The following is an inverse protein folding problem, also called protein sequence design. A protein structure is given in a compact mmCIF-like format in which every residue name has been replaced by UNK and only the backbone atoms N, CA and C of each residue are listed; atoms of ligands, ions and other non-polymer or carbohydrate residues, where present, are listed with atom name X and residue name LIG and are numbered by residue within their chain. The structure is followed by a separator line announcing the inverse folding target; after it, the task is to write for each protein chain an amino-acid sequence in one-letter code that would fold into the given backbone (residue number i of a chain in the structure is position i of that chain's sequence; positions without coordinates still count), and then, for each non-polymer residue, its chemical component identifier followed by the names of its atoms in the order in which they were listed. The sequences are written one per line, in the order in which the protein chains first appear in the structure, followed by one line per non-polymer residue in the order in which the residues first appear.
data_IF_611332732671
#
_entry.id   IF_611332732671
#
_cell.length_a   1.000
_cell.length_b   1.000
_cell.length_c   1.000
_cell.angle_alpha   90.00
_cell.angle_beta   90.00
_cell.angle_gamma   90.00
#
_symmetry.space_group_name_H-M   'P 1'
#
loop_
_entity.id
_entity.type
_entity.pdbx_description
1 polymer ?
#
# COMPACT_ATOMS: atom_id res chain seq x y z
N UNK A 1 -21.96 -0.80 -2.40
CA UNK A 1 -21.09 0.56 -2.14
C UNK A 1 -19.64 0.27 -2.31
N UNK A 2 -18.63 -0.76 -1.33
CA UNK A 2 -17.82 -1.21 -1.84
C UNK A 2 -17.61 -2.23 -2.27
N UNK A 3 -16.85 -1.78 -3.83
CA UNK A 3 -16.64 -2.86 -4.32
C UNK A 3 -15.25 -3.10 -4.56
N UNK A 4 -14.88 -2.27 -4.78
CA UNK A 4 -13.17 -2.41 -5.05
C UNK A 4 -12.45 -1.59 -3.68
N UNK A 5 -11.34 -2.13 -3.11
CA UNK A 5 -10.79 -2.26 -1.87
C UNK A 5 -9.79 -2.02 -2.69
N UNK A 6 -8.42 -0.71 -2.33
CA UNK A 6 -7.01 -0.48 -2.82
C UNK A 6 -6.41 -0.54 -1.52
N UNK A 7 -5.08 -1.58 -1.72
CA UNK A 7 -4.44 -1.68 -0.44
C UNK A 7 -3.28 -1.60 -1.07
N UNK A 8 -2.40 -0.34 -0.45
CA UNK A 8 -1.39 0.19 -1.03
C UNK A 8 -0.17 -0.41 0.13
N UNK A 9 1.04 -0.76 -0.84
CA UNK A 9 1.55 -1.45 0.22
C UNK A 9 2.92 -1.73 -0.34
N UNK A 10 4.20 -1.46 0.74
CA UNK A 10 5.13 -1.88 0.51
C UNK A 10 6.56 -2.37 0.92
N UNK A 11 5.55 -3.48 1.44
CA UNK A 11 6.05 -4.68 2.36
C UNK A 11 6.32 -4.83 3.47
N UNK A 12 5.90 -3.57 4.27
CA UNK A 12 6.27 -3.64 5.77
C UNK A 12 5.92 -4.07 6.47
N UNK A 13 5.66 -4.62 7.97
CA UNK A 13 5.37 -5.23 9.12
C UNK A 13 3.52 -4.48 9.08
N UNK A 14 3.67 -3.39 8.98
CA UNK A 14 2.30 -2.91 9.30
C UNK A 14 1.32 -3.34 8.00
N UNK A 15 1.70 -3.61 6.85
CA UNK A 15 1.10 -3.84 5.43
C UNK A 15 -0.29 -5.25 6.25
N UNK A 16 0.49 -5.79 7.18
CA UNK A 16 -0.41 -7.64 7.87
C UNK A 16 -1.33 -6.71 8.59
N UNK A 17 -1.28 -5.75 9.57
CA UNK A 17 -2.30 -5.48 10.26
C UNK A 17 -3.47 -4.70 9.42
N UNK A 18 -3.06 -3.42 8.22
CA UNK A 18 -4.24 -3.01 7.42
C UNK A 18 -4.63 -3.84 6.95
N UNK A 19 -4.22 -5.24 6.07
CA UNK A 19 -4.83 -5.87 5.32
C UNK A 19 -5.54 -6.97 5.89
N UNK A 20 -5.55 -7.03 7.40
CA UNK A 20 -6.49 -8.04 7.54
C UNK A 20 -7.89 -7.08 7.92
N UNK A 21 -8.16 -5.73 8.27
CA UNK A 21 -9.19 -4.74 8.42
C UNK A 21 -9.81 -4.55 6.51
N UNK A 22 -8.72 -4.73 5.36
CA UNK A 22 -9.51 -4.65 4.51
C UNK A 22 -9.93 -6.19 4.05
N UNK A 23 -9.47 -7.11 5.10
CA UNK A 23 -9.88 -8.18 4.60
C UNK A 23 -11.03 -8.30 4.87
N UNK A 24 -11.67 -8.03 6.12
CA UNK A 24 -12.79 -8.01 6.41
C UNK A 24 -13.70 -7.19 6.05
N UNK A 25 -13.30 -6.25 5.55
CA UNK A 25 -14.26 -5.07 4.90
C UNK A 25 -14.46 -5.93 3.58
N UNK A 26 -13.80 -6.35 2.83
CA UNK A 26 -14.37 -6.73 1.35
C UNK A 26 -14.77 -8.07 1.66
N UNK A 27 -14.82 -9.32 2.41
CA UNK A 27 -15.62 -10.18 3.04
C UNK A 27 -16.99 -9.48 3.12
N UNK A 28 -17.43 -8.56 4.24
CA UNK A 28 -18.79 -8.38 3.92
C UNK A 28 -19.23 -7.41 3.39
N UNK A 29 -18.56 -6.94 2.40
CA UNK A 29 -19.33 -5.95 1.09
C UNK A 29 -18.97 -6.57 -0.23
N UNK A 30 -18.62 -7.94 -0.11
CA UNK A 30 -18.56 -8.93 -1.33
C UNK A 30 -17.54 -7.88 -2.28
N UNK A 31 -16.04 -7.69 -1.83
CA UNK A 31 -15.65 -6.39 -2.61
C UNK A 31 -13.94 -6.93 -3.00
N UNK A 32 -13.54 -6.94 -4.14
CA UNK A 32 -12.23 -7.26 -4.61
C UNK A 32 -11.37 -6.61 -4.11
N UNK A 33 -9.98 -7.11 -3.58
CA UNK A 33 -9.04 -6.18 -3.16
C UNK A 33 -7.56 -5.72 -4.62
N UNK A 34 -7.75 -4.75 -4.42
CA UNK A 34 -6.59 -4.49 -5.81
C UNK A 34 -5.12 -3.92 -5.09
N UNK A 35 -4.05 -4.62 -4.89
CA UNK A 35 -2.90 -4.63 -4.44
C UNK A 35 -1.92 -3.84 -4.92
N UNK A 36 -1.51 -2.46 -4.49
CA UNK A 36 -0.68 -1.79 -5.29
C UNK A 36 0.71 -1.27 -4.65
N UNK A 37 1.72 -1.85 -5.09
CA UNK A 37 3.15 -1.03 -4.43
C UNK A 37 3.67 -0.36 -6.14
N UNK A 38 4.46 0.57 -5.31
CA UNK A 38 5.01 1.71 -5.87
C UNK A 38 6.30 1.63 -5.79
N UNK A 39 7.12 1.59 -7.13
CA UNK A 39 8.87 1.88 -7.08
C UNK A 39 9.25 3.46 -6.92
N UNK A 40 9.32 3.63 -6.00
CA UNK A 40 10.01 5.13 -5.22
C UNK A 40 10.89 5.51 -5.81
N UNK A 41 10.69 6.26 -7.36
CA UNK A 41 11.96 6.77 -8.10
C UNK A 41 13.00 7.59 -7.79
N UNK A 42 12.27 8.44 -6.34
CA UNK A 42 12.88 9.26 -5.24
C UNK A 42 14.17 8.37 -5.35
N UNK A 43 14.23 7.12 -4.86
CA UNK A 43 15.42 6.48 -4.03
C UNK A 43 16.64 6.15 -5.01
N UNK A 44 16.10 7.06 -6.46
CA UNK A 44 17.34 6.25 -7.23
C UNK A 44 17.50 7.37 -8.38
N UNK A 45 16.68 8.52 -8.68
CA UNK A 45 16.83 9.29 -9.30
C UNK A 45 17.93 10.16 -9.96
N UNK A 46 19.08 10.40 -8.16
CA UNK A 46 19.87 11.21 -8.50
C UNK A 46 21.18 10.07 -8.51
N UNK A 47 20.77 9.00 -8.82
CA UNK A 47 21.86 7.64 -8.69
C UNK A 47 22.25 7.57 -10.47
N UNK A 48 23.51 7.06 -10.77
CA UNK A 48 23.64 7.03 -11.98
C UNK A 48 24.41 5.52 -12.14
N UNK A 49 24.70 4.90 -13.02
CA UNK A 49 25.05 3.74 -13.81
C UNK A 49 24.48 2.15 -13.07
N UNK A 50 25.43 1.52 -12.16
CA UNK A 50 25.37 0.51 -11.82
C UNK A 50 24.40 0.36 -10.78
N UNK A 51 24.57 1.35 -9.78
CA UNK A 51 23.99 1.59 -8.61
C UNK A 51 22.51 2.21 -8.73
N UNK A 52 22.26 3.18 -9.84
CA UNK A 52 20.40 3.06 -9.86
C UNK A 52 20.16 1.81 -10.37
N UNK A 53 20.71 1.00 -11.18
CA UNK A 53 20.20 -0.16 -11.83
C UNK A 53 19.72 -1.31 -10.87
N UNK A 54 20.82 -1.38 -10.05
CA UNK A 54 20.78 -2.47 -8.71
C UNK A 54 19.92 -1.61 -7.69
N UNK A 55 19.43 -0.39 -7.73
CA UNK A 55 18.15 -0.05 -6.24
C UNK A 55 17.04 -0.17 -7.07
N UNK A 56 16.99 0.31 -7.99
CA UNK A 56 15.40 0.09 -9.44
C UNK A 56 15.37 -1.38 -8.96
N UNK A 57 16.42 -2.43 -9.54
CA UNK A 57 15.90 -3.69 -9.12
C UNK A 57 15.52 -4.03 -7.46
N UNK A 58 16.47 -3.73 -6.50
CA UNK A 58 16.38 -3.95 -5.68
C UNK A 58 14.23 -3.37 -5.37
N UNK A 59 14.33 -2.67 -5.46
CA UNK A 59 12.86 -1.71 -5.00
C UNK A 59 12.02 -2.42 -6.15
N UNK A 60 12.03 -2.80 -7.20
CA UNK A 60 11.12 -3.83 -8.23
C UNK A 60 10.76 -5.09 -7.29
N UNK A 61 11.82 -5.88 -7.01
CA UNK A 61 11.93 -7.07 -6.55
C UNK A 61 10.97 -7.07 -5.22
N UNK A 62 11.36 -6.04 -4.35
CA UNK A 62 10.50 -5.80 -2.98
C UNK A 62 9.04 -5.08 -3.60
N UNK A 63 8.45 -4.77 -4.42
CA UNK A 63 7.48 -4.64 -4.53
C UNK A 63 6.64 -5.67 -5.41
N UNK A 64 7.28 -6.67 -6.10
CA UNK A 64 7.09 -7.70 -6.48
C UNK A 64 6.47 -8.96 -4.84
N UNK A 65 6.96 -8.52 -4.10
CA UNK A 65 6.91 -9.83 -2.84
C UNK A 65 5.75 -8.88 -2.28
N UNK A 66 5.94 -7.51 -2.28
CA UNK A 66 4.73 -7.09 -1.21
C UNK A 66 3.61 -7.41 -1.92
N UNK A 67 2.91 -7.33 -3.00
CA UNK A 67 1.80 -7.26 -3.41
C UNK A 67 1.42 -8.99 -3.89
N UNK A 68 2.55 -9.62 -3.99
CA UNK A 68 2.29 -11.23 -3.96
C UNK A 68 1.50 -11.61 -2.41
N UNK A 69 2.12 -10.99 -1.56
CA UNK A 69 1.91 -11.14 -0.09
C UNK A 69 0.24 -10.84 0.11
N UNK A 70 0.11 -9.74 -0.33
CA UNK A 70 -1.54 -9.39 -0.49
C UNK A 70 -2.22 -10.02 -1.34
N UNK A 71 -1.90 -10.61 -2.29
CA UNK A 71 -2.58 -11.47 -3.43
C UNK A 71 -3.22 -12.74 -2.49
N UNK A 72 -1.84 -13.48 -1.62
CA UNK A 72 -1.85 -14.67 -0.91
C UNK A 72 -3.07 -15.04 0.03
N UNK A 73 -3.20 -13.52 0.74
CA UNK A 73 -3.52 -13.40 1.89
C UNK A 73 -5.54 -13.45 1.47
N UNK A 74 -5.84 -12.45 0.46
CA UNK A 74 -6.93 -12.13 0.03
C UNK A 74 -7.20 -13.76 -0.81
N UNK A 75 -6.78 -14.10 -1.72
CA UNK A 75 -6.95 -15.93 -2.27
C UNK A 75 -7.48 -16.68 -1.44
N UNK A 76 -6.87 -16.88 0.46
CA UNK A 76 -6.95 -17.85 1.51
C UNK A 76 -8.22 -17.16 1.52
N UNK A 77 -8.79 -15.93 1.62
CA UNK A 77 -10.01 -15.72 2.11
C UNK A 77 -11.32 -15.60 1.16
N UNK A 78 -10.73 -16.20 -0.06
CA UNK A 78 -11.92 -16.89 -1.02
C UNK A 78 -12.01 -14.82 -1.69
N UNK A 79 -11.46 -13.87 -1.70
CA UNK A 79 -11.74 -12.86 -2.05
C UNK A 79 -10.47 -12.42 -3.49
N UNK A 80 -11.42 -11.76 -4.11
CA UNK A 80 -10.88 -11.77 -6.13
C UNK A 80 -9.27 -10.57 -5.39
N UNK A 81 -8.55 -10.71 -6.37
CA UNK A 81 -7.62 -9.81 -5.87
C UNK A 81 -6.69 -9.49 -7.53
N UNK A 82 -6.68 -7.95 -7.50
CA UNK A 82 -5.68 -7.69 -8.75
C UNK A 82 -4.32 -6.83 -8.25
N UNK A 83 -2.95 -7.54 -8.90
CA UNK A 83 -2.22 -7.29 -8.52
C UNK A 83 -1.57 -6.20 -9.54
N UNK A 84 -0.68 -4.99 -8.69
CA UNK A 84 -0.32 -3.40 -9.75
C UNK A 84 1.26 -3.53 -8.96
N UNK A 85 2.02 -2.98 -9.70
CA UNK A 85 3.05 -2.34 -9.77
C UNK A 85 3.09 -1.05 -10.62
N UNK A 86 3.30 0.20 -10.23
CA UNK A 86 3.69 1.30 -10.75
C UNK A 86 4.77 2.06 -9.88
N UNK A 87 5.71 2.96 -11.37
CA UNK A 87 7.01 3.89 -10.92
C UNK A 87 6.01 5.26 -10.84
N UNK A 88 7.63 5.83 -9.73
CA UNK A 88 7.32 7.01 -9.50
C UNK A 88 6.98 7.59 -7.50
N UNK A 89 6.40 8.66 -7.66
CA UNK A 89 5.78 9.29 -6.31
C UNK A 89 4.80 8.18 -5.74
N UNK A 90 5.52 7.64 -4.40
CA UNK A 90 4.11 6.57 -3.88
C UNK A 90 2.64 7.57 -4.11
N UNK A 91 2.61 8.43 -3.43
CA UNK A 91 1.41 9.25 -2.73
C UNK A 91 0.57 9.50 -3.96
N UNK A 92 1.35 9.95 -5.35
CA UNK A 92 0.82 10.49 -6.53
C UNK A 92 0.31 9.25 -7.42
N UNK A 93 0.86 8.52 -7.06
CA UNK A 93 0.54 6.95 -7.64
C UNK A 93 -0.64 6.36 -7.16
N UNK A 94 -1.03 5.99 -6.00
CA UNK A 94 -1.66 5.54 -5.45
C UNK A 94 -3.15 6.43 -5.15
N UNK A 95 -3.34 8.22 -5.75
CA UNK A 95 -4.53 8.59 -5.79
C UNK A 95 -4.92 7.99 -7.27
N UNK A 96 -4.16 8.39 -8.21
CA UNK A 96 -4.36 8.07 -9.67
C UNK A 96 -4.88 7.13 -9.90
N UNK A 97 -3.82 5.80 -9.44
CA UNK A 97 -4.11 4.44 -9.32
C UNK A 97 -6.02 4.29 -9.16
N UNK A 98 -6.56 5.22 -7.56
CA UNK A 98 -7.88 5.04 -7.03
C UNK A 98 -8.65 5.64 -8.40
N UNK A 99 -8.51 6.45 -8.81
CA UNK A 99 -8.98 6.89 -10.10
C UNK A 99 -9.20 6.45 -11.06
N UNK A 100 -8.42 5.40 -11.98
CA UNK A 100 -8.15 5.22 -13.01
C UNK A 100 -9.12 3.56 -12.99
N UNK A 101 -9.49 2.98 -11.50
CA UNK A 101 -9.57 1.78 -11.41
C UNK A 101 -10.92 1.62 -10.66
N UNK A 102 -11.57 2.73 -10.28
CA UNK A 102 -13.23 3.04 -9.65
C UNK A 102 -13.25 2.58 -8.31
N UNK A 103 -11.60 2.61 -7.66
CA UNK A 103 -11.68 2.47 -6.29
C UNK A 103 -12.46 2.95 -5.44
N UNK A 104 -13.23 2.06 -4.65
CA UNK A 104 -14.23 2.71 -3.91
C UNK A 104 -14.15 3.24 -2.39
N UNK A 105 -12.94 2.63 -1.88
CA UNK A 105 -11.87 2.82 -0.33
C UNK A 105 -10.71 2.60 -0.20
N UNK A 106 -9.52 3.29 0.19
CA UNK A 106 -8.09 2.95 0.46
C UNK A 106 -7.87 2.89 1.66
N UNK A 107 -7.68 1.86 2.24
CA UNK A 107 -6.99 0.84 3.06
C UNK A 107 -6.10 1.13 3.28
N UNK A 108 -5.04 2.01 3.87
CA UNK A 108 -3.49 2.13 4.05
C UNK A 108 -3.02 2.12 5.88
N UNK A 109 -2.22 1.85 6.25
CA UNK A 109 -1.48 2.30 7.38
C UNK A 109 -1.14 3.66 7.66
N UNK A 110 -1.01 4.05 8.83
CA UNK A 110 -0.26 5.22 9.29
C UNK A 110 0.59 5.38 9.22
N UNK A 111 1.92 4.50 8.65
CA UNK A 111 3.20 4.60 8.09
C UNK A 111 3.31 3.35 7.69
N UNK A 112 4.64 3.87 6.51
CA UNK A 112 5.26 2.28 5.63
C UNK A 112 6.34 2.29 6.17
N UNK A 113 7.17 1.40 5.79
CA UNK A 113 8.58 0.91 6.05
C UNK A 113 9.36 2.40 6.15
N UNK A 114 9.67 3.32 5.32
CA UNK A 114 10.11 4.63 5.40
C UNK A 114 10.42 5.72 6.50
N UNK A 115 8.81 5.30 7.11
CA UNK A 115 8.65 5.89 8.08
C UNK A 115 8.32 5.00 9.40
N UNK A 116 9.26 3.72 9.81
CA UNK A 116 8.96 3.36 10.80
C UNK A 116 9.17 4.04 12.56
N UNK A 117 10.15 4.57 12.53
CA UNK A 117 10.98 5.87 13.09
C UNK A 117 10.31 7.07 13.76
N UNK A 118 8.84 7.07 12.71
CA UNK A 118 8.27 7.92 13.33
C UNK A 118 6.30 7.30 13.75
N UNK A 119 6.23 6.68 14.56
CA UNK A 119 5.32 5.95 14.60
C UNK A 119 4.51 6.39 15.19
N UNK A 120 4.74 7.61 16.37
CA UNK A 120 3.64 8.25 16.73
C UNK A 120 2.97 9.48 15.99
N UNK A 121 3.30 9.62 14.57
CA UNK A 121 2.55 10.63 13.22
C UNK A 121 2.21 10.04 12.16
N UNK A 122 1.53 10.11 11.56
CA UNK A 122 0.98 9.57 10.06
C UNK A 122 2.34 10.11 9.41
N UNK A 123 2.23 9.30 8.85
CA UNK A 123 3.80 9.04 7.71
C UNK A 123 2.97 9.59 6.48
N UNK A 124 4.29 10.65 5.86
CA UNK A 124 3.82 11.40 4.53
C UNK A 124 3.36 10.61 3.69
N UNK A 125 3.13 9.28 3.11
CA UNK A 125 2.31 9.01 2.01
C UNK A 125 1.25 8.86 2.36
N UNK A 126 0.56 8.44 3.76
CA UNK A 126 -1.00 7.97 4.02
C UNK A 126 -1.06 10.14 4.16
N UNK A 127 -0.47 10.79 5.15
CA UNK A 127 -0.46 12.37 4.67
C UNK A 127 -1.35 12.36 3.86
N UNK A 128 -0.40 12.75 2.72
CA UNK A 128 -0.68 12.92 1.07
C UNK A 128 -2.02 12.12 0.26
N UNK A 129 -1.98 10.57 0.41
CA UNK A 129 -3.19 10.70 0.12
C UNK A 129 -4.64 10.64 0.58
N UNK A 130 -4.62 10.68 1.91
CA UNK A 130 -5.72 11.70 2.65
C UNK A 130 -6.08 12.42 1.90
N UNK A 131 -4.73 13.76 1.89
CA UNK A 131 -5.06 15.06 1.49
C UNK A 131 -5.77 15.16 0.11
N UNK A 132 -5.47 14.25 -0.98
CA UNK A 132 -5.89 14.28 -2.37
C UNK A 132 -6.41 13.47 -3.06
N UNK A 133 -6.86 12.20 -2.11
CA UNK A 133 -7.77 11.20 -2.88
C UNK A 133 -9.40 11.38 -2.85
N UNK A 134 -10.30 11.08 -3.77
CA UNK A 134 -11.90 11.63 -3.93
C UNK A 134 -12.26 10.98 -3.34
N UNK A 135 -11.93 9.17 -2.55
CA UNK A 135 -12.52 8.84 -2.10
C UNK A 135 -12.19 8.56 -0.47
N UNK A 136 -13.02 7.56 0.51
CA UNK A 136 -12.62 7.46 1.94
C UNK A 136 -11.08 6.98 1.97
N UNK A 137 -10.26 6.87 2.45
CA UNK A 137 -9.04 6.97 3.01
C UNK A 137 -9.71 6.24 4.37
N UNK A 138 -9.44 4.69 4.68
CA UNK A 138 -9.52 4.10 5.82
C UNK A 138 -7.87 3.67 6.75
N UNK A 139 -7.64 4.55 7.36
CA UNK A 139 -5.89 4.64 8.13
C UNK A 139 -6.35 3.51 9.48
N UNK A 140 -5.44 2.68 9.48
CA UNK A 140 -5.32 1.47 9.64
C UNK A 140 -3.68 1.93 10.98
N UNK A 141 -4.36 2.67 11.97
CA UNK A 141 -3.04 3.16 12.94
C UNK A 141 -1.96 1.98 13.42
N UNK A 142 -0.69 1.83 12.95
CA UNK A 142 0.44 0.70 12.94
C UNK A 142 0.94 1.65 14.07
N UNK A 143 1.11 1.27 15.35
CA UNK A 143 1.37 1.24 16.57
C UNK A 143 2.71 0.68 16.88
N UNK A 144 3.81 0.98 18.04
CA UNK A 144 4.85 0.13 19.02
C UNK A 144 4.35 -1.16 18.67
N UNK A 145 5.21 -1.77 18.71
CA UNK A 145 4.52 -3.26 19.38
C UNK A 145 4.85 -2.92 21.11
N UNK A 146 3.75 -2.64 21.32
CA UNK A 146 4.15 -2.49 23.33
C UNK A 146 2.92 -3.76 23.79
N UNK A 147 2.78 -4.50 23.39
CA UNK A 147 1.81 -5.48 23.69
C UNK A 147 0.75 -4.72 24.39
N UNK A 148 0.54 -3.70 23.64
CA UNK A 148 -1.12 -3.70 23.78
C UNK A 148 -2.13 -2.99 21.87
N UNK A 149 -1.42 -2.75 21.43
CA UNK A 149 -1.28 -2.49 20.28
C UNK A 149 -2.15 -3.60 19.01
#
# INVERSE_FOLDING_TARGET
MYDRVLVPTDGSEGTGKTLDHAVEMATRYDAAIHALAVVDERQFEKLDGERKYETETTLQEQCRRAVARVAERAESADIPVTTAIRHGVPSQRIVEYAAENAIDVIAMGTHGRSDHERIATVGSVTQRVVENADVPVFVVHIGRDTGWG
#
